data_IF_181408792358
#
_entry.id   IF_181408792358
#
_cell.length_a   1.000
_cell.length_b   1.000
_cell.length_c   1.000
_cell.angle_alpha   90.00
_cell.angle_beta   90.00
_cell.angle_gamma   90.00
#
_symmetry.space_group_name_H-M   'P 1'
#
loop_
_entity.id
_entity.type
_entity.pdbx_description
1 polymer ?
#
# COMPACT_ATOMS: atom_id res chain seq x y z
N UNK A 1 -14.92 15.36 -5.76
CA UNK A 1 -13.88 14.99 -5.07
C UNK A 1 -12.23 15.71 -4.90
N UNK A 2 -12.19 15.86 -3.55
CA UNK A 2 -10.72 17.17 -3.93
C UNK A 2 -10.09 16.33 -3.15
N UNK A 3 -8.57 16.19 -3.71
CA UNK A 3 -7.49 16.09 -2.80
C UNK A 3 -6.72 17.26 -2.09
N UNK A 4 -6.27 17.02 -1.11
CA UNK A 4 -5.58 17.89 -0.11
C UNK A 4 -4.57 17.21 0.87
N UNK A 5 -3.16 18.09 0.83
CA UNK A 5 -2.47 17.53 1.82
C UNK A 5 -3.15 17.45 3.25
N UNK A 6 -3.28 16.23 4.23
CA UNK A 6 -3.56 16.32 5.62
C UNK A 6 -2.43 17.12 6.71
N UNK A 7 -3.02 17.93 7.70
CA UNK A 7 -2.27 18.24 8.38
C UNK A 7 -2.16 17.04 9.70
N UNK A 8 -0.79 16.85 9.93
CA UNK A 8 -0.14 16.28 11.10
C UNK A 8 -0.93 16.85 12.33
N UNK A 9 -0.96 17.87 12.54
CA UNK A 9 -1.27 18.55 13.75
C UNK A 9 -2.78 17.65 13.71
N UNK A 10 -3.69 17.53 12.93
CA UNK A 10 -5.15 17.12 13.04
C UNK A 10 -5.45 15.80 12.96
N UNK A 11 -4.25 15.41 12.27
CA UNK A 11 -4.38 13.61 11.65
C UNK A 11 -3.78 13.03 12.74
N UNK A 12 -2.65 13.07 12.99
CA UNK A 12 -1.78 12.51 13.75
C UNK A 12 -2.04 11.25 15.09
N UNK A 13 -2.10 10.17 15.18
CA UNK A 13 -2.73 9.54 16.43
C UNK A 13 -4.20 8.96 15.82
N UNK A 14 -4.37 9.45 15.04
CA UNK A 14 -6.16 8.78 14.62
C UNK A 14 -6.17 8.04 14.20
N UNK A 15 -6.92 6.82 14.33
CA UNK A 15 -7.13 5.29 13.94
C UNK A 15 -7.89 5.31 13.03
N UNK A 16 -7.42 4.42 11.98
CA UNK A 16 -8.44 4.13 10.92
C UNK A 16 -8.31 2.59 10.92
N UNK A 17 -9.79 1.73 9.83
CA UNK A 17 -9.61 0.40 10.12
C UNK A 17 -9.52 -0.07 7.69
N UNK A 18 -8.45 -0.58 7.58
CA UNK A 18 -8.72 -0.79 6.19
C UNK A 18 -9.04 -2.15 6.15
N UNK A 19 -10.33 -2.52 5.13
CA UNK A 19 -10.62 -3.91 4.89
C UNK A 19 -10.68 -3.93 3.43
N UNK A 20 -10.64 -5.18 3.28
CA UNK A 20 -10.67 -5.58 1.88
C UNK A 20 -11.09 -7.35 1.68
N UNK A 21 -11.40 -7.55 0.34
CA UNK A 21 -11.59 -9.26 0.21
C UNK A 21 -10.54 -9.91 -0.33
N UNK A 22 -10.05 -10.78 0.43
CA UNK A 22 -8.85 -11.71 -0.27
C UNK A 22 -9.53 -12.79 -1.40
N UNK A 23 -9.28 -12.72 -2.81
CA UNK A 23 -9.67 -14.12 -3.66
C UNK A 23 -8.74 -15.20 -3.71
N UNK A 24 -7.48 -14.69 -3.24
CA UNK A 24 -6.51 -15.76 -3.24
C UNK A 24 -4.88 -15.10 -2.82
N UNK A 25 -4.39 -15.91 -3.01
CA UNK A 25 -2.86 -14.91 -2.62
C UNK A 25 -1.52 -15.23 -3.57
N UNK A 26 -0.67 -15.00 -3.52
CA UNK A 26 0.38 -15.25 -4.29
C UNK A 26 1.30 -16.03 -3.40
N UNK A 27 1.52 -17.65 -3.83
CA UNK A 27 2.50 -18.40 -3.06
C UNK A 27 3.76 -18.09 -3.43
N UNK A 28 4.45 -18.28 -2.46
CA UNK A 28 6.23 -17.71 -3.00
C UNK A 28 7.22 -19.25 -2.11
N UNK A 29 7.62 -19.82 -3.01
CA UNK A 29 8.57 -21.06 -2.52
C UNK A 29 9.27 -21.34 -3.39
N UNK A 30 10.14 -21.88 -2.58
CA UNK A 30 12.34 -22.27 -3.07
C UNK A 30 11.74 -23.22 -4.40
N UNK A 31 12.37 -23.34 -5.50
CA UNK A 31 12.24 -24.14 -6.20
C UNK A 31 13.37 -24.35 -7.03
N UNK A 32 14.38 -25.11 -7.44
CA UNK A 32 15.39 -25.50 -7.82
C UNK A 32 16.40 -24.92 -7.46
N UNK A 33 16.51 -24.11 -6.90
CA UNK A 33 17.60 -22.71 -6.86
C UNK A 33 17.27 -21.40 -6.87
N UNK A 34 16.16 -21.35 -7.11
CA UNK A 34 15.15 -19.80 -7.25
C UNK A 34 14.10 -19.93 -6.39
N UNK A 35 13.32 -19.02 -7.00
CA UNK A 35 11.62 -19.23 -6.18
C UNK A 35 10.94 -19.20 -7.14
N UNK A 36 9.56 -19.91 -6.89
CA UNK A 36 8.27 -19.70 -7.95
C UNK A 36 7.49 -18.71 -7.03
N UNK A 37 6.51 -17.93 -7.68
CA UNK A 37 5.44 -17.50 -7.36
C UNK A 37 4.15 -17.62 -8.38
N UNK A 38 3.16 -18.22 -7.57
CA UNK A 38 1.82 -18.55 -8.07
C UNK A 38 1.13 -18.04 -7.64
N UNK A 39 -0.12 -17.67 -8.34
CA UNK A 39 -1.19 -17.49 -7.93
C UNK A 39 -2.26 -18.50 -7.74
N UNK A 40 -2.75 -18.59 -6.31
CA UNK A 40 -3.64 -19.21 -5.98
C UNK A 40 -4.86 -18.88 -5.34
N UNK A 41 -5.97 -19.25 -6.02
CA UNK A 41 -7.24 -18.68 -6.31
C UNK A 41 -7.66 -19.46 -4.14
N UNK A 42 -8.48 -18.78 -3.58
CA UNK A 42 -9.68 -18.97 -2.52
C UNK A 42 -10.83 -20.00 -3.05
N UNK A 43 -11.32 -20.93 -2.54
CA UNK A 43 -12.48 -21.51 -2.57
C UNK A 43 -13.48 -20.67 -2.24
N UNK A 44 -13.36 -19.55 -1.51
CA UNK A 44 -14.19 -18.93 -0.76
C UNK A 44 -13.48 -17.94 -0.41
N UNK A 45 -14.19 -15.98 -1.31
CA UNK A 45 -13.10 -14.95 -0.65
C UNK A 45 -13.01 -14.70 0.73
N UNK A 46 -12.41 -14.54 1.14
CA UNK A 46 -11.90 -13.98 2.43
C UNK A 46 -11.94 -12.63 2.72
N UNK A 47 -12.49 -12.52 3.81
CA UNK A 47 -12.81 -10.81 4.50
C UNK A 47 -11.66 -10.66 5.16
N UNK A 48 -10.36 -9.56 4.90
CA UNK A 48 -9.41 -9.35 5.57
C UNK A 48 -9.14 -7.66 5.66
N UNK A 49 -8.32 -7.77 6.71
CA UNK A 49 -8.21 -6.12 7.14
C UNK A 49 -6.73 -5.45 8.49
N UNK A 50 -6.66 -4.76 8.63
CA UNK A 50 -5.73 -4.41 9.77
C UNK A 50 -6.41 -3.13 9.84
N UNK A 51 -5.54 -2.76 11.38
CA UNK A 51 -6.11 -1.07 12.11
C UNK A 51 -4.57 -0.83 12.17
N UNK A 52 -4.33 0.58 11.83
CA UNK A 52 -3.45 1.74 12.15
C UNK A 52 -3.62 2.94 12.53
N UNK A 53 -2.72 3.79 12.29
CA UNK A 53 -2.73 4.96 12.75
C UNK A 53 -2.15 6.05 11.47
N UNK A 54 -2.70 7.05 11.58
CA UNK A 54 -2.19 8.34 10.72
C UNK A 54 -1.09 8.64 11.27
N UNK A 55 -0.10 9.10 10.23
CA UNK A 55 1.19 9.88 10.80
C UNK A 55 1.74 8.91 11.79
N UNK A 56 1.88 7.72 11.97
CA UNK A 56 2.49 6.40 12.63
C UNK A 56 4.18 6.92 13.54
N UNK A 57 4.39 6.90 14.71
CA UNK A 57 5.54 7.41 14.85
C UNK A 57 7.00 6.64 14.32
N UNK A 58 6.54 5.69 13.84
CA UNK A 58 7.46 5.02 13.06
C UNK A 58 8.23 5.31 11.62
N UNK A 59 7.33 6.77 11.22
CA UNK A 59 7.63 7.27 9.90
C UNK A 59 8.49 8.33 10.57
N UNK A 60 9.25 8.75 9.42
CA UNK A 60 10.52 9.87 9.53
C UNK A 60 9.54 11.09 8.17
N UNK A 61 9.40 11.97 9.34
CA UNK A 61 8.87 13.38 8.10
C UNK A 61 8.24 12.99 7.29
N UNK A 62 6.58 12.05 7.23
CA UNK A 62 5.95 11.83 6.32
C UNK A 62 4.62 13.13 5.88
N UNK A 63 4.82 13.06 4.82
CA UNK A 63 3.37 13.30 3.76
C UNK A 63 2.26 12.36 3.70
N UNK A 64 1.19 13.00 3.63
CA UNK A 64 -0.34 12.36 3.93
C UNK A 64 -0.71 13.16 2.74
N UNK A 65 -1.91 12.74 2.10
CA UNK A 65 -2.80 12.95 0.97
C UNK A 65 -4.13 12.73 1.13
N UNK A 66 -5.21 13.52 1.65
CA UNK A 66 -6.66 12.70 1.61
C UNK A 66 -7.34 13.14 0.46
N UNK A 67 -8.34 12.04 0.11
CA UNK A 67 -9.55 12.68 -0.96
C UNK A 67 -10.68 12.78 0.39
N UNK A 68 -11.32 13.77 -0.68
CA UNK A 68 -12.92 14.96 0.40
C UNK A 68 -14.11 14.39 -1.13
N UNK A 69 -14.96 13.98 -0.67
CA UNK A 69 -16.10 14.47 -1.05
C UNK A 69 -16.93 14.94 0.12
N UNK A 70 -17.57 16.14 -0.68
CA UNK A 70 -18.87 17.11 0.37
C UNK A 70 -18.27 16.83 1.57
N UNK A 71 -16.29 17.61 2.14
CA UNK A 71 -15.78 17.64 3.31
C UNK A 71 -15.63 16.60 4.13
N UNK A 72 -16.21 15.10 3.54
CA UNK A 72 -16.00 14.01 4.38
C UNK A 72 -14.72 13.48 3.77
N UNK A 73 -13.70 13.09 4.26
CA UNK A 73 -12.72 12.25 4.43
C UNK A 73 -13.22 10.87 4.11
N UNK A 74 -12.75 10.52 2.41
CA UNK A 74 -13.24 8.71 1.79
C UNK A 74 -12.01 8.31 1.42
N UNK A 75 -10.88 8.76 1.84
CA UNK A 75 -9.63 7.81 1.71
C UNK A 75 -8.13 8.55 1.83
N UNK A 76 -7.29 7.56 2.17
CA UNK A 76 -6.36 8.36 2.13
C UNK A 76 -4.56 7.84 1.69
N UNK A 77 -3.46 8.44 1.71
CA UNK A 77 -1.68 7.89 1.26
C UNK A 77 -1.45 8.77 1.80
N UNK A 78 -0.61 7.93 2.62
CA UNK A 78 1.04 8.93 2.61
C UNK A 78 2.06 7.90 2.85
N UNK A 79 3.18 8.40 3.37
CA UNK A 79 4.53 7.84 3.23
C UNK A 79 5.33 8.72 3.55
N UNK A 80 7.32 8.88 3.18
CA UNK A 80 7.80 9.73 3.32
C UNK A 80 9.59 8.97 2.72
N UNK A 81 9.79 9.81 2.39
CA UNK A 81 11.28 9.58 1.93
C UNK A 81 12.19 8.92 2.53
N UNK A 82 12.84 8.12 1.96
CA UNK A 82 13.67 7.15 2.40
C UNK A 82 15.53 7.89 2.20
N UNK A 83 15.89 8.73 2.83
CA UNK A 83 17.05 9.54 2.39
C UNK A 83 18.53 8.81 2.34
N UNK A 84 18.68 8.17 2.99
CA UNK A 84 19.35 6.92 2.73
C UNK A 84 20.05 6.44 1.01
N UNK A 85 18.74 6.20 0.70
CA UNK A 85 18.69 5.41 -0.65
C UNK A 85 18.12 5.99 -1.82
N UNK A 86 17.34 7.46 -1.37
CA UNK A 86 16.59 8.41 -2.07
C UNK A 86 15.01 7.41 -2.54
N UNK A 87 14.89 6.78 -1.90
CA UNK A 87 13.50 6.06 -2.64
C UNK A 87 12.12 6.33 -1.59
N UNK A 88 11.10 6.84 -2.39
CA UNK A 88 9.93 7.24 -1.13
C UNK A 88 9.24 6.19 -0.91
N UNK A 89 8.76 5.77 0.45
CA UNK A 89 8.18 4.77 0.88
C UNK A 89 7.00 4.89 1.09
N UNK A 90 5.76 4.35 -0.02
CA UNK A 90 4.40 4.61 0.27
C UNK A 90 4.46 3.83 1.78
N UNK A 91 3.48 4.13 2.90
CA UNK A 91 2.90 3.19 4.06
C UNK A 91 1.73 2.58 3.66
N UNK A 92 0.63 3.84 3.74
CA UNK A 92 -0.40 3.22 3.55
C UNK A 92 -1.31 4.25 2.71
N UNK A 93 -1.84 3.72 1.93
CA UNK A 93 -3.20 4.26 1.12
C UNK A 93 -4.09 2.77 1.37
N UNK A 94 -5.50 3.92 1.60
CA UNK A 94 -6.86 3.39 2.12
C UNK A 94 -7.61 4.43 1.25
N UNK A 95 -8.84 3.77 0.61
CA UNK A 95 -10.16 4.45 0.48
C UNK A 95 -11.21 3.59 1.58
N UNK A 96 -11.91 3.97 2.24
CA UNK A 96 -12.74 3.74 3.16
C UNK A 96 -14.39 2.94 2.78
N UNK A 97 -14.47 2.93 1.17
CA UNK A 97 -15.45 2.83 0.89
C UNK A 97 -15.74 2.21 -0.72
N UNK A 98 -16.53 1.40 -0.76
CA UNK A 98 -16.44 0.59 -2.52
C UNK A 98 -16.86 1.86 -3.40
N UNK A 99 -17.90 2.29 -3.04
CA UNK A 99 -18.14 3.61 -3.99
C UNK A 99 -17.02 4.78 -4.25
N UNK A 100 -16.56 5.11 -3.44
CA UNK A 100 -15.51 6.12 -3.93
C UNK A 100 -14.09 5.73 -3.99
N UNK A 101 -13.91 3.69 -4.52
CA UNK A 101 -13.33 2.64 -4.58
C UNK A 101 -13.81 3.37 -6.05
N UNK A 102 -14.85 2.72 -6.56
CA UNK A 102 -15.12 2.44 -8.49
C UNK A 102 -15.03 4.39 -8.70
N UNK A 103 -15.29 5.44 -7.95
CA UNK A 103 -15.09 6.66 -8.24
C UNK A 103 -13.43 6.96 -8.93
N UNK A 104 -12.44 6.42 -7.90
CA UNK A 104 -11.62 6.11 -8.56
C UNK A 104 -10.56 7.05 -7.73
N UNK A 105 -10.87 7.60 -6.82
CA UNK A 105 -10.10 8.14 -5.27
C UNK A 105 -8.85 7.42 -5.00
N UNK A 106 -8.80 6.11 -4.99
CA UNK A 106 -7.38 5.36 -5.13
C UNK A 106 -6.29 5.51 -5.94
N UNK A 107 -7.07 5.93 -7.08
CA UNK A 107 -6.12 6.78 -8.50
C UNK A 107 -5.75 8.14 -8.42
N UNK A 108 -6.73 9.03 -8.01
CA UNK A 108 -6.21 10.17 -7.22
C UNK A 108 -4.99 10.81 -6.15
N UNK A 109 -5.26 9.36 -5.73
CA UNK A 109 -4.45 9.64 -4.54
C UNK A 109 -2.64 8.66 -4.57
N UNK A 110 -3.05 8.28 -5.32
CA UNK A 110 -1.23 7.08 -5.61
C UNK A 110 -0.96 8.67 -6.84
N UNK A 111 -1.72 9.26 -8.07
CA UNK A 111 -1.15 10.39 -8.14
C UNK A 111 -0.86 11.50 -7.53
N UNK A 112 -1.30 11.70 -6.61
CA UNK A 112 -0.87 13.04 -6.09
C UNK A 112 0.63 12.21 -4.84
N UNK A 113 0.47 11.29 -4.79
CA UNK A 113 1.82 10.81 -3.76
C UNK A 113 2.57 10.58 -5.23
N UNK A 114 2.29 10.46 -5.92
CA UNK A 114 3.55 10.23 -7.41
C UNK A 114 4.58 11.98 -7.57
N UNK A 115 3.57 12.64 -7.35
CA UNK A 115 4.10 14.35 -7.68
C UNK A 115 4.74 14.74 -6.88
N UNK A 116 4.46 14.40 -5.04
CA UNK A 116 4.91 14.73 -4.44
C UNK A 116 6.27 13.99 -4.22
N UNK A 117 6.46 12.60 -4.62
CA UNK A 117 7.82 11.93 -4.77
C UNK A 117 8.48 12.64 -5.29
N UNK A 118 8.26 12.64 -6.40
CA UNK A 118 8.94 13.38 -7.59
C UNK A 118 9.72 14.99 -6.79
N UNK A 119 8.49 15.61 -6.30
CA UNK A 119 9.01 16.75 -5.88
C UNK A 119 10.15 16.75 -4.49
N UNK A 120 10.03 15.65 -3.94
CA UNK A 120 11.14 15.33 -3.26
C UNK A 120 12.54 14.89 -3.80
N UNK A 121 12.26 14.84 -4.59
CA UNK A 121 13.68 14.16 -5.66
C UNK A 121 14.06 12.36 -5.81
N UNK A 122 12.72 11.99 -5.45
CA UNK A 122 13.08 10.43 -5.21
C UNK A 122 12.68 9.66 -6.33
N UNK A 123 14.16 8.67 -6.24
CA UNK A 123 13.95 8.03 -7.54
C UNK A 123 13.06 6.76 -8.27
N UNK A 124 12.65 6.03 -7.05
CA UNK A 124 11.53 5.66 -7.18
C UNK A 124 10.62 5.66 -6.05
N UNK A 125 9.44 5.26 -5.91
CA UNK A 125 8.43 4.72 -4.57
C UNK A 125 8.23 3.16 -4.51
N UNK A 126 8.45 3.08 -3.38
CA UNK A 126 8.25 1.35 -3.07
C UNK A 126 7.08 1.11 -2.14
N UNK A 127 6.77 -0.12 -1.67
CA UNK A 127 5.67 -0.45 -0.90
C UNK A 127 5.74 -1.43 -0.57
N UNK A 128 5.16 -1.96 0.62
CA UNK A 128 4.88 -3.31 0.87
C UNK A 128 3.28 -3.67 0.73
N UNK A 129 3.20 -4.90 0.42
CA UNK A 129 1.98 -5.29 0.59
C UNK A 129 1.50 -7.04 1.09
N UNK A 130 0.53 -8.04 1.57
CA UNK A 130 0.70 -9.13 1.39
C UNK A 130 0.28 -9.57 0.66
N UNK A 131 0.52 -11.13 0.41
CA UNK A 131 0.72 -11.89 -0.88
C UNK A 131 -1.07 -11.78 -0.60
N UNK A 132 -1.88 -11.60 0.08
CA UNK A 132 -3.32 -12.55 0.13
C UNK A 132 -3.90 -11.26 -0.67
N UNK A 133 -3.19 -10.11 -0.36
CA UNK A 133 -3.90 -8.92 -0.72
C UNK A 133 -4.18 -8.76 -2.29
N UNK A 134 -4.23 -9.26 -3.13
CA UNK A 134 -4.31 -9.30 -4.64
C UNK A 134 -5.04 -8.34 -5.32
N UNK A 135 -5.93 -7.71 -4.36
CA UNK A 135 -6.42 -6.63 -5.04
C UNK A 135 -5.74 -5.29 -4.77
N UNK A 136 -4.83 -4.87 -3.77
CA UNK A 136 -3.91 -4.22 -3.47
C UNK A 136 -2.60 -4.27 -4.48
N UNK A 137 -2.38 -5.64 -4.81
CA UNK A 137 -1.27 -5.61 -5.50
C UNK A 137 -2.07 -5.58 -7.20
N UNK A 138 -3.14 -5.71 -7.86
CA UNK A 138 -3.54 -5.42 -8.98
C UNK A 138 -3.97 -4.15 -9.31
N UNK A 139 -3.99 -3.35 -8.38
CA UNK A 139 -4.09 -1.95 -7.92
C UNK A 139 -2.55 -1.07 -8.13
N UNK A 140 -1.62 -1.58 -7.58
CA UNK A 140 -0.20 -0.99 -7.50
C UNK A 140 0.27 -1.73 -9.24
N UNK A 141 0.34 -2.92 -9.62
CA UNK A 141 0.33 -3.02 -11.01
C UNK A 141 0.17 -2.34 -11.69
N UNK A 142 -1.58 -1.67 -11.79
CA UNK A 142 -2.54 -0.93 -12.49
C UNK A 142 -2.00 0.33 -12.75
N UNK A 143 -0.94 0.82 -11.40
CA UNK A 143 -0.52 2.31 -11.29
C UNK A 143 0.97 2.10 -11.61
N UNK A 144 1.55 1.20 -12.20
CA UNK A 144 2.77 0.85 -12.82
C UNK A 144 3.52 0.43 -11.89
N UNK A 145 3.79 -0.19 -10.99
CA UNK A 145 4.33 -0.36 -9.90
C UNK A 145 4.58 -2.40 -10.58
N UNK A 146 5.91 -2.70 -10.06
CA UNK A 146 6.44 -4.01 -10.07
C UNK A 146 6.56 -5.00 -8.77
N UNK A 147 6.24 -6.24 -8.55
CA UNK A 147 7.16 -6.99 -7.46
C UNK A 147 8.59 -6.82 -7.67
N UNK A 148 9.33 -6.27 -6.80
CA UNK A 148 10.76 -6.02 -7.05
C UNK A 148 11.14 -6.79 -5.49
N UNK A 149 10.72 -7.58 -4.52
CA UNK A 149 11.06 -8.55 -3.63
C UNK A 149 10.16 -8.98 -3.02
N UNK A 150 10.49 -9.84 -2.14
CA UNK A 150 9.71 -10.39 -1.28
C UNK A 150 10.44 -10.80 0.31
N UNK A 151 9.87 -10.99 1.57
CA UNK A 151 10.37 -12.04 2.40
C UNK A 151 8.79 -12.97 3.14
N UNK A 152 9.77 -14.05 3.29
CA UNK A 152 8.92 -14.76 3.92
C UNK A 152 8.33 -15.04 5.08
N UNK A 153 9.12 -14.22 5.48
CA UNK A 153 8.79 -14.51 7.56
C UNK A 153 8.70 -12.67 8.33
N UNK A 154 8.47 -11.70 7.46
CA UNK A 154 9.00 -10.60 7.87
C UNK A 154 8.11 -10.26 8.76
N UNK A 155 6.74 -10.85 8.97
CA UNK A 155 5.61 -10.59 10.01
C UNK A 155 5.77 -11.79 11.31
N UNK A 156 5.54 -12.94 11.09
CA UNK A 156 5.79 -14.00 11.99
C UNK A 156 6.66 -15.15 11.06
N UNK A 157 6.98 -15.91 11.87
CA UNK A 157 7.25 -17.68 11.30
C UNK A 157 6.44 -18.26 10.57
N UNK A 158 5.00 -18.37 10.46
CA UNK A 158 4.23 -18.74 10.19
C UNK A 158 3.35 -17.74 8.32
N UNK A 159 4.01 -16.99 8.05
CA UNK A 159 3.80 -16.06 7.10
C UNK A 159 3.31 -16.98 5.76
N UNK A 160 4.02 -17.83 5.52
CA UNK A 160 3.38 -18.46 4.11
C UNK A 160 2.13 -19.62 4.63
N UNK A 161 2.06 -20.39 5.89
CA UNK A 161 0.84 -20.97 5.91
C UNK A 161 -0.43 -19.64 6.06
N UNK A 162 0.03 -18.81 6.95
CA UNK A 162 -1.24 -17.92 6.44
C UNK A 162 -1.07 -16.82 5.37
N UNK A 163 -0.55 -17.36 4.56
CA UNK A 163 -0.42 -16.59 3.05
C UNK A 163 -0.39 -14.94 3.20
N UNK A 164 0.47 -14.55 4.17
CA UNK A 164 0.28 -13.05 4.72
C UNK A 164 2.47 -12.37 4.17
N UNK A 165 2.78 -13.41 3.31
CA UNK A 165 3.91 -13.03 2.65
C UNK A 165 4.25 -11.41 2.31
N UNK A 166 5.11 -11.17 3.08
CA UNK A 166 5.35 -9.79 2.33
C UNK A 166 6.19 -9.60 1.24
N UNK A 167 5.16 -8.98 0.34
CA UNK A 167 5.62 -8.58 -1.02
C UNK A 167 6.01 -7.33 -1.43
N UNK A 168 7.46 -6.88 -1.86
CA UNK A 168 7.95 -5.82 -1.86
C UNK A 168 7.66 -4.93 -3.39
N UNK A 169 6.58 -3.86 -3.23
CA UNK A 169 6.27 -3.62 -4.86
C UNK A 169 7.35 -2.08 -5.33
N UNK A 170 7.79 -2.17 -6.27
CA UNK A 170 8.55 -0.67 -7.20
C UNK A 170 7.87 0.17 -7.96
N UNK A 171 8.41 1.32 -8.23
CA UNK A 171 7.73 2.06 -9.55
C UNK A 171 9.01 3.19 -9.53
N UNK A 172 9.52 2.70 -10.87
CA UNK A 172 11.18 4.19 -11.08
C UNK A 172 10.09 5.24 -11.35
N UNK A 173 10.32 6.41 -10.66
CA UNK A 173 10.12 7.70 -11.25
C UNK A 173 11.40 8.17 -12.34
N UNK A 174 10.59 8.52 -13.37
CA UNK A 174 11.77 9.50 -14.36
C UNK A 174 12.22 10.72 -14.36
#
# INVERSE_FOLDING_TARGET
MEIKLLDAKEYAGKKFTARYISRGYYDIHADGGGFRIEYVPFETPEERGFDDEFFGEWLDDPTAYGAFEDGRLIGFVEGCLEKWNNRFRLSNICVFDSASRAKGAGRALMAAMTEAAKAFGARMIVLETQSCNTGAIDFYEKNGFEIIGFDLYSYSNTDPERHEIRIEMGKKLA
#
